data_IF_618994184193
#
_entry.id   IF_618994184193
#
_cell.length_a   1.000
_cell.length_b   1.000
_cell.length_c   1.000
_cell.angle_alpha   90.00
_cell.angle_beta   90.00
_cell.angle_gamma   90.00
#
_symmetry.space_group_name_H-M   'P 1'
#
loop_
_entity.id
_entity.type
_entity.pdbx_description
1 polymer ?
#
# COMPACT_ATOMS: atom_id res chain seq x y z
N UNK A 1 20.58 6.18 3.45
CA UNK A 1 19.39 6.51 2.41
C UNK A 1 17.91 5.59 3.03
N UNK A 2 17.40 5.85 3.48
CA UNK A 2 16.07 5.49 3.82
C UNK A 2 15.57 5.10 2.90
N UNK A 3 15.41 3.22 2.34
CA UNK A 3 14.57 2.64 0.91
C UNK A 3 13.74 2.72 1.89
N UNK A 4 12.24 2.65 1.25
CA UNK A 4 12.29 2.87 -0.29
C UNK A 4 12.05 4.44 -1.09
N UNK A 5 12.93 4.94 -1.78
CA UNK A 5 12.17 6.51 -2.39
C UNK A 5 10.73 6.23 -2.49
N UNK A 6 10.41 7.38 -2.62
CA UNK A 6 9.00 7.81 -3.40
C UNK A 6 8.68 7.51 -4.98
N UNK A 7 9.90 7.51 -5.55
CA UNK A 7 10.00 7.14 -7.08
C UNK A 7 9.80 5.86 -7.61
N UNK A 8 10.29 4.94 -6.69
CA UNK A 8 10.70 3.23 -6.51
C UNK A 8 8.80 2.79 -6.29
N UNK A 9 8.68 3.51 -5.58
CA UNK A 9 7.55 3.22 -4.88
C UNK A 9 5.78 3.59 -6.33
N UNK A 10 5.84 4.93 -7.27
CA UNK A 10 5.65 5.73 -8.10
C UNK A 10 5.79 4.53 -9.30
N UNK A 11 6.84 4.02 -9.76
CA UNK A 11 7.37 3.25 -10.56
C UNK A 11 6.51 1.86 -10.32
N UNK A 12 5.89 1.32 -9.43
CA UNK A 12 5.52 -0.13 -8.78
C UNK A 12 4.34 -0.26 -8.96
N UNK A 13 3.88 1.22 -9.13
CA UNK A 13 2.04 1.66 -8.80
C UNK A 13 1.60 2.30 -10.20
N UNK A 14 2.61 3.09 -11.24
CA UNK A 14 2.23 3.92 -12.42
C UNK A 14 1.55 4.84 -11.95
N UNK A 15 0.99 5.76 -10.76
CA UNK A 15 0.19 6.60 -10.41
C UNK A 15 0.74 7.00 -8.91
N UNK A 16 1.01 8.41 -8.64
CA UNK A 16 1.12 9.12 -7.59
C UNK A 16 0.31 8.69 -6.65
N UNK A 17 -1.27 9.30 -7.36
CA UNK A 17 -2.68 8.93 -7.07
C UNK A 17 -3.04 7.50 -6.56
N UNK A 18 -2.95 6.63 -7.39
CA UNK A 18 -3.03 4.66 -7.19
C UNK A 18 -2.02 5.18 -5.65
N UNK A 19 -1.34 5.04 -5.64
CA UNK A 19 -0.02 4.80 -5.01
C UNK A 19 -0.74 5.28 -3.59
N UNK A 20 -1.00 6.68 -2.94
CA UNK A 20 -1.42 7.50 -1.67
C UNK A 20 -2.76 6.08 -1.54
N UNK A 21 -3.91 5.91 -2.54
CA UNK A 21 -5.14 5.40 -2.30
C UNK A 21 -4.86 3.99 -2.02
N UNK A 22 -4.06 2.86 -2.67
CA UNK A 22 -3.36 1.17 -2.04
C UNK A 22 -2.87 1.40 -0.97
N UNK A 23 -1.87 2.31 -0.57
CA UNK A 23 -1.55 2.30 1.13
C UNK A 23 -2.35 2.54 1.98
N UNK A 24 -3.50 3.84 1.54
CA UNK A 24 -4.35 3.65 2.53
C UNK A 24 -5.06 2.75 2.91
N UNK A 25 -5.35 2.45 1.98
CA UNK A 25 -6.42 0.84 1.21
C UNK A 25 -5.83 0.28 1.88
N UNK A 26 -4.34 -0.68 2.18
CA UNK A 26 -4.07 -1.69 2.68
C UNK A 26 -3.72 -1.29 4.08
N UNK A 27 -3.08 -0.51 4.11
CA UNK A 27 -2.30 0.33 5.94
C UNK A 27 -4.42 0.01 6.60
N UNK A 28 -5.50 -0.20 6.24
CA UNK A 28 -7.02 -0.26 6.43
C UNK A 28 -7.30 -1.63 6.73
N UNK A 29 -6.91 -2.55 5.78
CA UNK A 29 -6.92 -3.51 5.70
C UNK A 29 -6.03 -4.43 6.98
N UNK A 30 -4.30 -3.85 7.01
CA UNK A 30 -3.71 -4.36 8.18
C UNK A 30 -4.63 -4.58 9.62
N UNK A 31 -4.29 -3.06 9.66
CA UNK A 31 -5.64 -2.92 11.45
C UNK A 31 -6.62 -3.75 11.18
N UNK A 32 -7.50 -4.09 10.45
CA UNK A 32 -8.77 -5.08 10.27
C UNK A 32 -8.42 -6.06 10.39
N UNK A 33 -7.61 -7.15 10.46
CA UNK A 33 -6.99 -8.19 10.15
C UNK A 33 -6.30 -8.56 11.65
N UNK A 34 -6.47 -7.52 12.36
CA UNK A 34 -5.86 -7.54 13.65
C UNK A 34 -4.70 -8.17 14.55
N UNK A 35 -3.79 -7.76 13.22
CA UNK A 35 -1.94 -8.15 13.53
C UNK A 35 -1.63 -7.23 14.24
N UNK A 36 -1.84 -7.66 16.16
CA UNK A 36 -1.63 -6.83 16.96
C UNK A 36 -0.41 -7.01 17.15
N UNK A 37 0.00 -8.01 17.37
CA UNK A 37 1.58 -7.89 17.09
C UNK A 37 2.81 -7.00 16.41
N UNK A 38 2.03 -6.87 14.77
CA UNK A 38 2.81 -6.25 14.20
C UNK A 38 2.87 -4.30 14.08
N UNK A 39 1.23 -4.23 14.78
CA UNK A 39 1.33 -2.81 14.89
C UNK A 39 1.43 -2.55 16.09
N UNK A 40 2.22 -2.87 16.93
CA UNK A 40 2.89 -2.35 18.01
C UNK A 40 4.27 -2.03 17.73
N UNK A 41 4.94 -2.47 16.89
CA UNK A 41 6.40 -2.27 16.08
C UNK A 41 6.51 -1.36 15.40
N UNK A 42 5.05 -1.39 13.81
CA UNK A 42 5.23 -0.31 13.32
C UNK A 42 3.60 -0.01 12.72
N UNK A 43 4.10 1.15 12.23
CA UNK A 43 2.48 1.86 11.89
C UNK A 43 1.89 1.01 10.74
N UNK A 44 0.67 0.50 10.45
CA UNK A 44 -0.05 0.13 9.87
C UNK A 44 0.34 0.56 7.94
N UNK A 45 0.49 1.94 8.39
CA UNK A 45 0.77 2.86 6.56
C UNK A 45 2.49 2.26 6.55
N UNK A 46 3.62 2.24 7.50
CA UNK A 46 4.83 2.05 6.91
C UNK A 46 4.80 0.46 6.73
N UNK A 47 3.99 -0.54 7.27
CA UNK A 47 4.07 -2.22 6.80
C UNK A 47 3.41 -2.27 5.48
N UNK A 48 2.50 -1.21 5.09
CA UNK A 48 1.85 -1.18 3.65
C UNK A 48 2.82 -0.61 2.56
N UNK A 49 3.70 0.15 2.98
CA UNK A 49 4.60 0.90 2.14
C UNK A 49 5.81 -0.05 1.78
N UNK A 50 6.33 -1.01 3.12
CA UNK A 50 6.96 -1.78 2.83
C UNK A 50 7.10 -2.97 2.36
N UNK A 51 5.60 -3.63 2.21
CA UNK A 51 4.71 -4.76 1.55
C UNK A 51 4.72 -4.20 -0.35
N UNK A 52 4.78 -3.25 -0.40
CA UNK A 52 5.00 -2.63 -1.83
C UNK A 52 5.79 -2.29 -2.44
N UNK A 53 6.82 -2.23 -1.59
CA UNK A 53 8.20 -1.65 -2.32
C UNK A 53 8.59 -3.04 -2.53
N UNK A 54 8.21 -4.49 -1.24
CA UNK A 54 9.22 -5.43 -1.50
C UNK A 54 8.23 -5.86 -2.75
N UNK A 55 7.20 -5.69 -3.24
CA UNK A 55 6.63 -6.35 -4.24
C UNK A 55 5.17 -7.50 -4.09
N UNK A 56 5.56 -7.68 -2.79
CA UNK A 56 4.32 -8.77 -1.91
C UNK A 56 2.82 -7.85 -2.11
N UNK A 57 2.37 -7.09 -2.26
CA UNK A 57 1.48 -6.24 -2.55
C UNK A 57 1.58 -5.25 -3.80
N UNK A 58 0.74 -5.76 -4.63
CA UNK A 58 0.38 -4.84 -5.90
C UNK A 58 -1.05 -4.20 -6.29
N UNK A 59 -0.93 -2.94 -6.43
CA UNK A 59 -1.66 -1.74 -6.87
C UNK A 59 -1.99 -2.02 -7.83
N UNK A 60 -3.61 -2.53 -8.12
CA UNK A 60 -3.65 -2.04 -9.39
C UNK A 60 -5.15 -1.18 -9.39
N UNK A 61 -4.84 -0.34 -10.77
CA UNK A 61 -6.70 0.03 -10.65
C UNK A 61 -7.64 -0.87 -11.79
N UNK A 62 -8.66 -0.67 -10.56
CA UNK A 62 -9.44 -1.76 -11.45
C UNK A 62 -10.86 -0.70 -11.82
N UNK A 63 -11.13 -0.11 -13.02
CA UNK A 63 -12.66 0.72 -13.66
C UNK A 63 -13.70 -0.18 -13.03
N UNK A 64 -14.28 0.54 -12.31
CA UNK A 64 -15.71 0.39 -12.04
C UNK A 64 -16.26 0.11 -13.52
N UNK A 65 -16.80 -1.01 -13.62
CA UNK A 65 -17.71 -1.92 -14.69
C UNK A 65 -19.05 -0.54 -14.36
N UNK A 66 -19.15 -0.31 -15.80
CA UNK A 66 -20.26 0.42 -15.88
C UNK A 66 -21.49 -0.17 -15.87
N UNK A 67 -21.91 0.05 -14.39
CA UNK A 67 -23.59 -1.16 -13.76
C UNK A 67 -24.46 -0.59 -15.36
N UNK A 68 -24.51 -0.83 -15.86
CA UNK A 68 -25.74 -0.77 -17.25
C UNK A 68 -27.14 -1.38 -16.73
#
# INVERSE_FOLDING_TARGET
MTTPTLRDLIEKTGSKYLLVVGVAKRAREIIDMKEHKLLEVKKPVTIAIEEIAKGDVVIKYVPRESVT
#
